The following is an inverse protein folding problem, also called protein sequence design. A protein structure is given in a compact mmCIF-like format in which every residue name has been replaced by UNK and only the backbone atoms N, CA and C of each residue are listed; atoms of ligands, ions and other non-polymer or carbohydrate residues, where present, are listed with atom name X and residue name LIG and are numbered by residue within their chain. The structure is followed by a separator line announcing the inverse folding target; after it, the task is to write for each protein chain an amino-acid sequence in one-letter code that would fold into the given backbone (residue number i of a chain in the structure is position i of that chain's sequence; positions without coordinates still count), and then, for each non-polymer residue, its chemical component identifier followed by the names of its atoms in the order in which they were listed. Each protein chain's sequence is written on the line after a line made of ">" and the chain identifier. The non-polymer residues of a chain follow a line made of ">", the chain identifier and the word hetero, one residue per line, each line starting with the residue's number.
data_IF_523475127037
#
_entry.id   IF_523475127037
#
_cell.length_a   1.000
_cell.length_b   1.000
_cell.length_c   1.000
_cell.angle_alpha   90.00
_cell.angle_beta   90.00
_cell.angle_gamma   90.00
#
_symmetry.space_group_name_H-M   'P 1'
#
loop_
_entity.id
_entity.type
_entity.pdbx_description
1 polymer ?
#
# COMPACT_ATOMS: atom_id res chain seq x y z
N UNK A 1 0.78 13.34 -2.75
CA UNK A 1 0.79 15.09 -3.22
C UNK A 1 0.57 15.86 -1.97
N UNK A 2 1.68 16.48 -1.83
CA UNK A 2 2.04 16.94 -0.70
C UNK A 2 1.23 18.44 -0.65
N UNK A 3 0.00 18.90 0.17
CA UNK A 3 -0.48 20.31 0.30
C UNK A 3 -1.14 20.23 1.42
N UNK A 4 -1.44 21.92 2.00
CA UNK A 4 -1.95 22.63 2.87
C UNK A 4 -3.76 22.22 3.17
N UNK A 5 -3.76 20.95 3.43
CA UNK A 5 -5.49 20.44 3.71
C UNK A 5 -6.62 21.28 4.69
N UNK A 6 -5.12 21.12 5.90
CA UNK A 6 -6.04 22.08 7.29
C UNK A 6 -4.78 23.45 7.51
N UNK A 7 -5.20 24.14 7.91
CA UNK A 7 -4.46 25.33 7.89
C UNK A 7 -3.58 25.08 9.10
N UNK A 8 -2.27 25.20 9.04
CA UNK A 8 -1.08 24.66 9.89
C UNK A 8 -0.43 23.34 9.25
N UNK A 9 -1.41 22.52 8.75
CA UNK A 9 -0.96 20.88 8.60
C UNK A 9 -0.51 20.58 6.77
N UNK A 10 0.83 20.30 6.90
CA UNK A 10 0.71 19.79 5.44
C UNK A 10 1.04 18.32 5.60
N UNK A 11 -0.13 17.70 4.59
CA UNK A 11 0.21 15.99 4.50
C UNK A 11 -0.11 15.67 3.00
N UNK A 12 0.38 14.53 3.05
CA UNK A 12 -0.06 13.50 1.42
C UNK A 12 -0.80 13.14 1.68
N UNK A 13 -1.93 13.69 0.35
CA UNK A 13 -2.99 12.85 0.05
C UNK A 13 -2.96 12.13 -1.08
N UNK A 14 -2.63 10.11 -0.83
CA UNK A 14 -2.79 9.19 -1.34
C UNK A 14 -4.15 8.97 -2.36
N UNK A 15 -3.82 8.66 -3.65
CA UNK A 15 -5.52 8.20 -4.31
C UNK A 15 -4.91 7.25 -5.36
N UNK A 16 -6.03 6.38 -5.31
CA UNK A 16 -6.28 5.38 -6.25
C UNK A 16 -7.50 5.54 -6.64
N UNK A 17 -7.19 5.77 -8.37
CA UNK A 17 -8.54 5.94 -9.20
C UNK A 17 -8.61 5.33 -10.62
N UNK A 18 -9.51 4.66 -10.90
CA UNK A 18 -9.55 4.70 -12.45
C UNK A 18 -9.63 5.26 -13.76
N UNK A 19 -9.05 4.80 -14.36
CA UNK A 19 -8.30 6.12 -15.82
C UNK A 19 -9.48 5.86 -16.62
N UNK A 20 -10.15 5.01 -16.70
CA UNK A 20 -11.20 4.59 -17.81
C UNK A 20 -12.77 5.66 -17.58
N UNK A 21 -13.14 5.87 -16.15
CA UNK A 21 -14.49 6.37 -15.75
C UNK A 21 -14.10 7.68 -14.83
N UNK A 22 -12.82 7.83 -14.50
CA UNK A 22 -12.34 8.63 -13.13
C UNK A 22 -12.96 8.36 -12.09
N UNK A 23 -13.60 7.25 -11.39
CA UNK A 23 -13.89 6.92 -10.02
C UNK A 23 -12.75 6.65 -9.24
N UNK A 24 -12.75 7.27 -8.17
CA UNK A 24 -11.71 7.48 -7.26
C UNK A 24 -12.10 6.17 -5.64
N UNK A 25 -11.24 5.24 -6.30
CA UNK A 25 -11.66 3.86 -5.14
C UNK A 25 -11.07 4.20 -3.83
N UNK A 26 -10.16 4.59 -3.55
CA UNK A 26 -9.10 5.21 -2.40
C UNK A 26 -8.68 6.51 -2.20
N UNK A 27 -9.25 7.04 -1.05
CA UNK A 27 -8.11 8.13 -0.86
C UNK A 27 -7.89 8.15 0.62
N UNK A 28 -7.03 8.50 1.48
CA UNK A 28 -6.72 9.23 2.63
C UNK A 28 -5.00 9.69 2.84
N UNK A 29 -5.32 10.53 3.59
CA UNK A 29 -4.21 11.41 3.94
C UNK A 29 -3.50 10.58 4.79
N UNK A 30 -2.21 10.93 5.19
CA UNK A 30 -1.02 9.96 5.45
C UNK A 30 0.32 11.26 5.54
N UNK A 31 1.04 11.08 6.56
CA UNK A 31 2.06 12.10 6.93
C UNK A 31 3.27 12.36 5.77
N UNK A 32 3.17 11.08 5.33
CA UNK A 32 4.27 10.86 3.77
C UNK A 32 3.65 9.99 3.31
N UNK A 33 4.30 9.98 1.59
CA UNK A 33 4.13 9.28 0.48
C UNK A 33 5.00 8.26 0.50
N UNK A 34 4.87 6.59 0.74
CA UNK A 34 6.10 6.35 0.38
C UNK A 34 5.04 4.22 0.15
N UNK A 35 6.18 3.77 0.33
CA UNK A 35 5.76 2.48 0.14
C UNK A 35 4.86 1.91 0.80
N UNK A 36 4.89 2.28 2.12
CA UNK A 36 3.42 1.81 2.85
C UNK A 36 1.90 2.14 2.62
N UNK A 37 2.14 3.69 2.41
CA UNK A 37 1.04 4.23 2.26
C UNK A 37 0.18 3.48 0.34
N UNK A 38 1.40 3.44 0.06
CA UNK A 38 0.76 2.95 -1.54
C UNK A 38 0.23 1.13 -1.62
N UNK A 39 0.73 0.71 -0.36
CA UNK A 39 0.33 -1.13 -0.31
C UNK A 39 -1.44 -0.54 0.48
N UNK A 40 -1.29 0.58 1.08
CA UNK A 40 -2.48 0.69 1.90
C UNK A 40 -3.81 0.62 0.70
N UNK A 41 -3.20 1.96 -0.28
CA UNK A 41 -4.02 2.05 -1.23
C UNK A 41 -4.46 1.13 -2.39
N UNK A 42 -3.65 -0.04 -2.67
CA UNK A 42 -3.67 -1.14 -3.36
C UNK A 42 -4.50 -2.18 -2.82
N UNK A 43 -4.36 -2.44 -1.59
CA UNK A 43 -4.93 -3.16 -0.68
C UNK A 43 -6.36 -3.11 -0.52
N UNK A 44 -6.13 -1.46 -0.84
CA UNK A 44 -8.04 -1.29 -0.46
C UNK A 44 -8.90 -1.18 -1.89
N UNK A 45 -8.24 -1.21 -2.88
CA UNK A 45 -8.41 -1.57 -4.37
C UNK A 45 -9.25 -2.81 -4.28
N UNK A 46 -8.21 -3.59 -4.04
CA UNK A 46 -8.49 -5.08 -4.35
C UNK A 46 -9.14 -6.01 -3.34
N UNK A 47 -9.19 -5.39 -2.34
CA UNK A 47 -10.37 -5.93 -1.06
C UNK A 47 -11.61 -5.43 -1.34
N UNK A 48 -11.91 -4.45 -2.32
CA UNK A 48 -13.20 -4.12 -2.85
C UNK A 48 -13.61 -4.40 -4.59
N UNK A 49 -12.88 -4.40 -4.79
CA UNK A 49 -13.10 -4.76 -6.27
C UNK A 49 -11.94 -6.07 -6.92
N UNK A 50 -11.34 -6.78 -6.46
CA UNK A 50 -10.61 -7.49 -7.18
C UNK A 50 -9.05 -7.09 -7.41
N UNK A 51 -8.31 -8.07 -8.07
CA UNK A 51 -6.99 -7.46 -8.78
C UNK A 51 -7.55 -7.07 -10.03
N UNK A 52 -6.57 -5.61 -10.56
CA UNK A 52 -6.88 -5.33 -11.74
C UNK A 52 -5.59 -5.85 -13.07
N UNK A 53 -5.20 -5.21 -13.75
CA UNK A 53 -4.72 -5.60 -15.03
C UNK A 53 -3.42 -4.09 -14.49
N UNK A 54 -3.82 -3.21 -14.37
CA UNK A 54 -2.57 -2.64 -14.51
C UNK A 54 -2.44 -1.32 -13.82
N UNK A 55 -1.14 -0.69 -13.18
CA UNK A 55 -1.11 0.58 -12.33
C UNK A 55 -0.13 1.31 -12.40
N UNK A 56 -0.82 2.39 -13.00
CA UNK A 56 -0.11 3.63 -13.75
C UNK A 56 -0.10 4.30 -12.37
N UNK A 57 1.58 5.03 -12.74
CA UNK A 57 2.13 5.37 -11.00
C UNK A 57 3.28 6.78 -11.87
N UNK A 58 3.50 7.61 -11.35
CA UNK A 58 4.86 8.63 -11.65
C UNK A 58 5.93 8.11 -11.33
N UNK A 59 7.21 8.69 -11.39
CA UNK A 59 8.30 7.77 -11.36
C UNK A 59 8.71 8.26 -10.10
N UNK A 60 8.01 8.13 -8.71
CA UNK A 60 8.75 8.54 -7.39
C UNK A 60 9.57 6.91 -6.98
N UNK A 61 10.51 7.51 -6.25
CA UNK A 61 11.77 6.03 -5.47
C UNK A 61 10.68 5.30 -5.16
N UNK A 62 9.85 4.86 -4.53
CA UNK A 62 9.41 3.78 -4.23
C UNK A 62 8.10 2.90 -5.25
N UNK A 63 7.98 3.69 -5.75
CA UNK A 63 7.50 2.56 -7.31
C UNK A 63 8.70 2.11 -8.00
N UNK A 64 9.93 2.93 -8.34
CA UNK A 64 10.63 2.95 -9.46
C UNK A 64 12.22 3.20 -8.85
N UNK A 65 12.88 2.34 -9.51
CA UNK A 65 14.84 2.66 -9.56
C UNK A 65 14.73 3.38 -10.26
N UNK A 66 15.38 4.29 -10.48
CA UNK A 66 15.74 5.32 -11.69
C UNK A 66 17.30 5.77 -11.11
N UNK A 67 18.45 5.06 -11.65
CA UNK A 67 19.46 5.08 -11.78
C UNK A 67 20.24 6.26 -12.49
N UNK A 68 19.54 7.52 -13.00
CA UNK A 68 20.05 8.63 -13.60
C UNK A 68 19.00 9.25 -13.27
N UNK A 69 19.20 10.68 -13.01
CA UNK A 69 17.88 11.68 -12.36
C UNK A 69 17.40 12.00 -13.74
N UNK A 70 16.03 11.70 -14.12
CA UNK A 70 15.33 12.43 -15.18
C UNK A 70 15.83 11.04 -16.11
N UNK A 71 16.01 10.12 -16.20
CA UNK A 71 16.53 8.68 -16.82
C UNK A 71 15.11 7.83 -16.92
N UNK A 72 15.37 6.97 -17.91
CA UNK A 72 14.37 5.66 -17.76
C UNK A 72 14.18 4.79 -16.73
N UNK A 73 13.32 4.52 -15.87
CA UNK A 73 13.26 3.38 -14.86
C UNK A 73 13.77 2.15 -14.75
N UNK A 74 14.78 1.88 -14.37
CA UNK A 74 15.00 0.61 -13.96
C UNK A 74 13.50 -0.72 -14.02
N UNK A 75 13.46 -1.66 -14.93
CA UNK A 75 12.11 -2.51 -14.74
C UNK A 75 12.64 -3.94 -13.95
N UNK A 76 13.89 -4.24 -13.95
CA UNK A 76 14.46 -5.27 -13.61
C UNK A 76 15.11 -5.56 -12.09
N UNK A 77 15.36 -4.31 -11.77
CA UNK A 77 15.81 -4.11 -9.96
C UNK A 77 14.39 -3.14 -9.70
N UNK A 78 13.76 -4.08 -8.79
CA UNK A 78 12.18 -4.08 -8.53
C UNK A 78 12.29 -3.43 -6.98
N UNK A 79 11.43 -2.01 -6.75
CA UNK A 79 11.20 -1.56 -5.44
C UNK A 79 10.39 -2.26 -4.97
N UNK A 80 10.24 -2.40 -3.85
CA UNK A 80 8.85 -3.12 -2.73
C UNK A 80 7.98 -3.21 -3.36
N UNK A 81 7.32 -1.87 -3.53
CA UNK A 81 6.02 -1.83 -4.94
C UNK A 81 6.16 -2.52 -5.90
N UNK A 82 6.90 -2.30 -6.91
CA UNK A 82 7.24 -2.99 -8.01
C UNK A 82 7.32 -4.69 -8.30
N UNK A 83 8.21 -5.73 -6.77
CA UNK A 83 7.92 -6.71 -6.33
C UNK A 83 6.61 -7.15 -5.81
N UNK A 84 5.69 -6.30 -5.51
CA UNK A 84 4.55 -6.53 -4.71
C UNK A 84 3.37 -6.64 -6.34
N UNK A 85 3.58 -6.08 -7.04
CA UNK A 85 3.04 -5.83 -8.31
C UNK A 85 3.29 -6.68 -9.00
N UNK A 86 4.43 -7.36 -9.53
CA UNK A 86 4.77 -8.29 -10.09
C UNK A 86 4.23 -9.71 -9.69
N UNK A 87 4.35 -10.14 -8.04
CA UNK A 87 3.51 -11.28 -7.34
C UNK A 87 1.79 -11.42 -7.58
N UNK A 88 1.39 -9.92 -7.29
CA UNK A 88 0.06 -10.22 -8.03
C UNK A 88 -0.35 -10.14 -9.85
N UNK A 89 0.57 -10.39 -10.14
CA UNK A 89 0.00 -10.18 -11.96
C UNK A 89 -0.29 -8.57 -12.72
N UNK A 90 0.61 -7.79 -11.73
CA UNK A 90 -0.03 -6.28 -11.94
C UNK A 90 0.76 -5.67 -12.65
N UNK A 91 0.45 -5.31 -14.40
CA UNK A 91 1.75 -4.62 -14.66
C UNK A 91 1.77 -2.62 -14.11
N UNK A 92 2.82 -2.72 -13.95
CA UNK A 92 3.32 -1.28 -13.43
C UNK A 92 3.41 -0.56 -14.60
N UNK A 93 3.11 0.65 -15.03
CA UNK A 93 3.23 1.87 -15.57
C UNK A 93 4.12 2.78 -15.34
N UNK A 94 5.12 3.42 -15.76
CA UNK A 94 5.61 4.33 -15.67
C UNK A 94 5.03 5.63 -16.13
N UNK A 95 4.68 6.73 -15.97
CA UNK A 95 4.36 8.06 -16.58
C UNK A 95 5.81 8.79 -16.82
N UNK A 96 5.73 8.94 -18.47
CA UNK A 96 7.01 9.72 -18.63
C UNK A 96 6.49 10.95 -19.11
N UNK A 97 5.46 11.51 -19.47
CA UNK A 97 5.15 12.81 -20.14
C UNK A 97 3.30 13.19 -18.99
N UNK A 98 3.66 14.81 -18.92
CA UNK A 98 2.40 15.32 -18.31
C UNK A 98 1.16 14.49 -19.33
N UNK A 99 0.98 14.58 -20.58
CA UNK A 99 -0.67 13.65 -20.66
C UNK A 99 -0.57 12.57 -20.41
N UNK A 100 0.53 11.80 -19.91
CA UNK A 100 0.36 9.99 -19.25
C UNK A 100 -0.47 10.77 -18.16
N UNK A 101 0.08 11.60 -17.31
CA UNK A 101 -0.40 11.93 -15.88
C UNK A 101 -1.70 13.25 -16.26
N UNK A 102 -2.33 13.66 -17.00
CA UNK A 102 -3.66 14.91 -17.30
C UNK A 102 -4.96 14.74 -16.31
N UNK A 103 -5.23 13.19 -16.59
CA UNK A 103 -6.23 12.76 -16.00
C UNK A 103 -6.19 13.02 -13.72
N UNK A 104 -4.88 12.22 -13.72
CA UNK A 104 -4.11 12.49 -12.07
C UNK A 104 -4.37 14.16 -11.90
N UNK A 105 -3.47 14.59 -12.46
CA UNK A 105 -3.10 16.17 -12.39
C UNK A 105 -4.53 16.75 -12.20
N UNK A 106 -5.30 17.13 -13.04
CA UNK A 106 -6.68 17.36 -12.98
C UNK A 106 -8.10 17.01 -11.63
N UNK A 107 -7.80 16.00 -11.36
CA UNK A 107 -8.00 15.53 -9.95
C UNK A 107 -7.63 15.76 -9.05
N UNK A 108 -6.20 15.83 -9.06
CA UNK A 108 -5.66 16.22 -7.84
C UNK A 108 -5.91 18.10 -7.71
N UNK A 109 -6.28 18.87 -9.16
CA UNK A 109 -6.35 20.10 -8.86
C UNK A 109 -8.24 20.54 -8.37
N UNK A 110 -8.72 19.30 -8.24
CA UNK A 110 -10.18 19.77 -8.23
C UNK A 110 -10.55 18.80 -6.52
N UNK A 111 -9.70 18.08 -6.02
CA UNK A 111 -9.20 18.06 -4.62
C UNK A 111 -9.01 18.62 -3.67
N UNK A 112 -7.43 19.94 -4.27
CA UNK A 112 -7.25 20.95 -3.72
C UNK A 112 -8.23 21.94 -3.60
N UNK A 113 -8.67 22.31 -4.26
CA UNK A 113 -9.68 23.06 -4.51
C UNK A 113 -10.40 23.37 -3.56
N UNK A 114 -11.33 21.89 -3.52
CA UNK A 114 -12.46 21.37 -2.72
C UNK A 114 -12.33 21.46 -1.58
N UNK A 115 -11.83 19.91 -1.35
CA UNK A 115 -11.12 19.57 -0.14
C UNK A 115 -11.03 20.71 1.39
N UNK A 116 -9.78 21.71 0.77
CA UNK A 116 -9.39 22.10 2.00
C UNK A 116 -10.83 22.98 2.35
N UNK A 117 -11.49 23.58 1.82
CA UNK A 117 -13.11 24.29 1.73
C UNK A 117 -14.37 23.28 2.63
N UNK A 118 -14.05 22.10 2.23
CA UNK A 118 -14.72 21.35 2.81
C UNK A 118 -14.40 20.82 4.19
N UNK A 119 -13.33 20.46 4.31
CA UNK A 119 -12.96 19.77 5.99
C UNK A 119 -13.10 21.03 7.07
N UNK A 120 -12.87 22.72 6.34
CA UNK A 120 -13.20 23.53 6.82
C UNK A 120 -14.60 23.87 7.42
N UNK A 121 -15.51 23.81 6.45
CA UNK A 121 -17.29 23.36 6.94
C UNK A 121 -17.17 22.85 7.79
N UNK A 122 -16.37 21.68 8.17
CA UNK A 122 -17.08 20.52 8.95
C UNK A 122 -15.90 20.71 9.90
N UNK A 123 -15.48 21.64 10.17
CA UNK A 123 -14.39 21.93 11.48
C UNK A 123 -13.79 20.92 11.78
N UNK A 124 -12.98 20.36 10.73
CA UNK A 124 -12.19 19.14 11.14
C UNK A 124 -10.71 19.48 10.63
N UNK A 125 -9.94 19.21 12.14
CA UNK A 125 -8.44 19.55 11.97
C UNK A 125 -7.94 18.78 12.34
N UNK A 126 -7.95 17.59 12.33
CA UNK A 126 -7.10 16.44 12.98
C UNK A 126 -7.17 15.56 11.28
N UNK A 127 -6.03 14.29 11.23
CA UNK A 127 -6.12 13.88 9.87
C UNK A 127 -7.05 12.51 10.34
N UNK A 128 -7.25 11.81 11.06
CA UNK A 128 -7.74 10.72 11.53
C UNK A 128 -9.51 11.33 11.07
N UNK A 129 -9.78 12.79 11.57
CA UNK A 129 -11.37 13.04 10.85
C UNK A 129 -11.33 13.16 10.15
N UNK A 130 -9.77 13.80 9.01
CA UNK A 130 -10.07 14.11 7.63
C UNK A 130 -10.35 12.73 6.62
N UNK A 131 -9.42 11.48 7.48
CA UNK A 131 -10.11 10.64 6.83
C UNK A 131 -11.10 9.88 6.68
N UNK A 132 -11.87 9.94 8.15
CA UNK A 132 -13.11 9.45 8.10
C UNK A 132 -14.04 10.15 7.41
N UNK A 133 -14.26 11.59 7.16
CA UNK A 133 -15.06 12.64 6.17
C UNK A 133 -14.68 12.07 4.77
N UNK A 134 -13.72 11.78 4.48
CA UNK A 134 -13.02 11.40 3.26
C UNK A 134 -13.63 10.23 2.45
N UNK A 135 -13.77 9.34 3.52
CA UNK A 135 -14.04 8.09 3.22
C UNK A 135 -15.78 7.66 3.46
N UNK A 136 -16.70 8.38 4.37
CA UNK A 136 -17.41 7.84 4.47
C UNK A 136 -18.22 9.36 3.67
N UNK A 137 -17.96 10.18 3.71
CA UNK A 137 -18.78 11.44 2.84
C UNK A 137 -18.32 11.83 1.71
N UNK A 138 -17.20 12.41 2.06
CA UNK A 138 -16.60 13.33 0.25
C UNK A 138 -16.05 11.96 -0.78
N UNK A 139 -15.74 10.91 -0.82
CA UNK A 139 -16.06 10.19 -1.57
C UNK A 139 -17.02 9.52 -2.82
N UNK A 140 -17.62 9.09 -1.86
CA UNK A 140 -18.84 8.98 -2.05
C UNK A 140 -20.08 9.54 -2.92
N UNK A 141 -20.11 11.47 -2.61
CA UNK A 141 -20.42 12.45 -3.37
C UNK A 141 -19.27 12.85 -4.73
N UNK A 142 -18.24 12.99 -4.29
CA UNK A 142 -17.30 13.31 -5.58
C UNK A 142 -17.50 12.04 -6.39
N UNK A 143 -17.46 10.54 -6.62
CA UNK A 143 -17.75 9.76 -7.25
C UNK A 143 -19.33 9.57 -8.00
N UNK A 144 -20.19 10.46 -7.36
CA UNK A 144 -21.59 10.34 -8.20
C UNK A 144 -21.65 11.72 -8.97
N UNK A 145 -20.42 12.77 -8.85
CA UNK A 145 -20.95 13.63 -9.35
C UNK A 145 -19.93 13.83 -10.48
N UNK A 146 -18.86 12.92 -10.15
CA UNK A 146 -17.50 13.37 -11.56
C UNK A 146 -17.51 12.14 -12.39
N UNK A 147 -17.69 10.71 -11.72
CA UNK A 147 -17.36 9.53 -12.68
C UNK A 147 -18.60 9.76 -13.80
N UNK A 148 -17.36 8.93 -14.44
CA UNK A 148 -18.46 8.97 -16.08
C UNK A 148 -18.92 7.14 -16.08
N UNK A 149 -19.65 7.26 -16.92
CA UNK A 149 -20.23 5.45 -17.72
C UNK A 149 -18.81 5.16 -18.02
N UNK A 150 -18.07 3.91 -17.90
CA UNK A 150 -17.44 3.27 -18.62
C UNK A 150 -17.79 3.28 -20.27
N UNK A 151 -16.54 3.24 -21.13
CA UNK A 151 -17.21 2.77 -22.47
C UNK A 151 -17.71 1.26 -22.69
N UNK A 152 -16.99 0.13 -22.07
CA UNK A 152 -16.75 -0.91 -21.74
C UNK A 152 -17.25 -1.10 -20.40
N UNK A 153 -19.09 -1.99 -20.54
CA UNK A 153 -19.34 -2.14 -18.93
C UNK A 153 -18.88 -3.43 -18.18
N UNK A 154 -18.08 -4.12 -19.34
CA UNK A 154 -17.36 -5.74 -18.43
C UNK A 154 -16.05 -4.92 -17.54
N UNK A 155 -16.14 -5.41 -16.68
CA UNK A 155 -15.37 -5.29 -15.21
C UNK A 155 -14.10 -6.18 -15.38
N UNK A 156 -12.92 -5.52 -15.60
CA UNK A 156 -11.62 -6.12 -15.57
C UNK A 156 -11.22 -6.40 -14.39
N UNK A 157 -11.56 -6.70 -13.31
CA UNK A 157 -11.53 -7.20 -12.12
C UNK A 157 -11.61 -8.68 -11.44
N UNK A 158 -10.54 -8.98 -11.65
CA UNK A 158 -10.63 -10.34 -11.23
C UNK A 158 -10.45 -10.71 -9.45
N UNK A 159 -11.39 -11.89 -8.84
CA UNK A 159 -11.64 -11.75 -8.21
C UNK A 159 -10.37 -12.59 -7.08
N UNK A 160 -9.93 -12.07 -5.62
CA UNK A 160 -8.65 -12.71 -5.54
C UNK A 160 -8.60 -13.47 -3.94
N UNK A 161 -8.30 -14.76 -4.68
CA UNK A 161 -8.45 -15.44 -3.03
C UNK A 161 -7.79 -16.08 -2.20
N UNK A 162 -6.19 -15.13 -2.77
CA UNK A 162 -5.04 -15.12 -1.62
C UNK A 162 -5.15 -13.99 -0.48
N UNK A 163 -3.87 -14.12 0.34
CA UNK A 163 -3.81 -13.42 1.76
C UNK A 163 -2.97 -12.12 0.72
N UNK A 164 -3.69 -11.16 0.68
CA UNK A 164 -2.92 -10.32 -0.28
C UNK A 164 -2.09 -9.18 0.72
N UNK A 165 -2.00 -9.18 2.03
CA UNK A 165 -1.44 -9.02 2.83
C UNK A 165 0.43 -9.24 3.44
N UNK A 166 0.37 -10.47 2.49
CA UNK A 166 1.85 -11.31 2.69
C UNK A 166 2.37 -10.68 1.58
N UNK A 167 1.59 -10.24 0.77
CA UNK A 167 2.09 -9.45 -0.75
C UNK A 167 2.49 -8.29 -0.86
N UNK A 168 1.43 -7.30 -0.08
CA UNK A 168 1.45 -5.89 0.17
C UNK A 168 2.22 -6.03 1.25
N UNK A 169 3.49 -6.02 1.53
CA UNK A 169 4.33 -5.89 3.04
C UNK A 169 5.94 -5.67 2.37
N UNK A 170 6.48 -4.73 2.95
CA UNK A 170 8.68 -5.29 2.77
C UNK A 170 8.33 -6.15 3.55
N UNK A 171 9.55 -6.71 2.06
CA UNK A 171 10.38 -8.59 2.65
C UNK A 171 11.39 -7.85 2.28
N UNK A 172 12.73 -8.25 3.34
CA UNK A 172 13.60 -8.72 3.59
C UNK A 172 14.25 -9.66 3.87
N UNK A 173 15.31 -10.38 2.87
CA UNK A 173 15.91 -12.04 3.46
C UNK A 173 16.75 -11.65 4.76
N UNK A 174 16.71 -12.21 5.83
CA UNK A 174 17.82 -12.49 7.04
C UNK A 174 18.05 -13.72 6.89
N UNK A 175 19.01 -13.93 7.91
CA UNK A 175 19.57 -15.04 8.24
C UNK A 175 19.54 -14.92 9.78
N UNK A 176 19.17 -16.39 10.27
CA UNK A 176 18.66 -16.66 11.15
C UNK A 176 19.98 -17.11 12.42
N UNK A 177 20.53 -15.95 13.18
CA UNK A 177 21.25 -16.03 14.44
C UNK A 177 21.48 -17.53 15.33
N UNK A 178 22.64 -17.41 16.25
CA UNK A 178 22.71 -18.58 16.73
C UNK A 178 22.27 -18.68 17.86
N UNK A 179 21.27 -17.41 18.20
CA UNK A 179 20.75 -17.74 19.21
C UNK A 179 19.45 -17.31 19.05
N UNK A 180 18.80 -17.75 17.84
CA UNK A 180 17.72 -18.29 17.34
C UNK A 180 16.64 -17.19 16.82
N UNK A 181 17.47 -16.02 17.02
CA UNK A 181 16.91 -14.66 16.53
C UNK A 181 17.36 -13.92 15.21
N UNK A 182 16.26 -13.14 14.79
CA UNK A 182 16.32 -12.56 13.58
C UNK A 182 16.25 -10.99 14.38
N UNK A 183 17.25 -10.34 13.58
CA UNK A 183 17.33 -8.48 13.67
C UNK A 183 16.63 -7.95 12.34
N UNK A 184 15.73 -7.19 12.58
CA UNK A 184 15.05 -6.62 11.62
C UNK A 184 15.11 -4.62 12.64
N UNK A 185 15.58 -4.13 11.72
CA UNK A 185 15.65 -2.08 11.79
C UNK A 185 15.67 -2.02 13.25
N UNK A 186 16.71 -2.49 14.27
CA UNK A 186 17.48 -2.42 15.34
C UNK A 186 16.03 -3.36 16.55
N UNK A 187 14.97 -4.21 16.01
CA UNK A 187 14.36 -5.23 16.82
C UNK A 187 15.19 -6.60 16.38
N UNK A 188 14.71 -7.19 17.89
CA UNK A 188 15.38 -8.44 17.61
C UNK A 188 14.36 -9.85 18.27
N UNK A 189 13.88 -10.47 16.68
CA UNK A 189 13.09 -11.40 16.80
C UNK A 189 13.15 -12.36 17.60
N UNK A 190 12.73 -12.91 18.33
CA UNK A 190 12.91 -14.29 18.79
C UNK A 190 11.95 -15.24 18.05
N UNK A 191 12.63 -16.37 17.50
CA UNK A 191 12.23 -17.41 16.82
C UNK A 191 11.80 -18.49 17.85
N UNK A 192 10.38 -18.61 17.88
CA UNK A 192 9.76 -20.48 19.18
C UNK A 192 10.53 -21.66 18.28
N UNK A 193 10.81 -22.15 19.51
CA UNK A 193 10.70 -23.72 18.94
C UNK A 193 9.43 -24.38 18.39
N UNK A 194 9.13 -25.27 17.89
CA UNK A 194 7.78 -25.58 16.79
C UNK A 194 8.19 -27.04 16.98
N UNK A 195 6.79 -27.68 16.75
CA UNK A 195 7.04 -29.36 16.57
C UNK A 195 7.37 -29.76 15.34
N UNK A 196 8.04 -29.22 14.44
CA UNK A 196 8.86 -29.62 13.55
C UNK A 196 10.23 -29.36 13.23
N UNK A 197 10.42 -28.42 13.90
CA UNK A 197 11.67 -27.78 14.38
C UNK A 197 12.27 -27.07 15.38
N UNK A 198 13.26 -27.47 16.20
CA UNK A 198 13.53 -27.00 17.59
C UNK A 198 14.46 -25.30 17.31
N UNK A 199 14.91 -25.30 16.56
CA UNK A 199 15.92 -24.37 16.02
C UNK A 199 15.95 -23.77 14.37
N UNK A 200 16.39 -22.59 14.00
CA UNK A 200 16.59 -22.28 12.92
C UNK A 200 17.77 -21.39 12.71
N UNK A 201 18.42 -21.65 13.67
CA UNK A 201 19.73 -20.99 12.79
C UNK A 201 19.84 -20.97 11.67
N UNK A 202 20.98 -20.39 11.61
CA UNK A 202 21.77 -20.05 10.08
C UNK A 202 20.70 -20.19 8.96
N UNK A 203 19.21 -20.82 8.88
CA UNK A 203 18.23 -20.55 8.21
C UNK A 203 18.22 -19.04 7.27
N UNK A 204 17.65 -19.10 5.96
CA UNK A 204 17.42 -18.10 5.28
C UNK A 204 16.22 -17.84 5.25
N UNK A 205 15.70 -16.88 6.17
CA UNK A 205 13.92 -16.37 6.40
C UNK A 205 14.02 -15.26 5.78
N UNK A 206 12.58 -14.96 5.95
CA UNK A 206 12.56 -13.78 4.87
C UNK A 206 11.12 -12.65 6.13
N UNK A 207 11.58 -11.47 6.37
CA UNK A 207 10.90 -11.02 7.42
C UNK A 207 9.71 -9.95 6.27
N UNK A 208 8.72 -9.92 6.75
CA UNK A 208 7.78 -9.33 6.01
C UNK A 208 7.43 -8.33 7.30
N UNK A 209 7.11 -6.77 7.09
CA UNK A 209 6.71 -5.79 7.50
C UNK A 209 5.35 -4.96 7.03
N UNK A 210 4.52 -5.13 7.56
CA UNK A 210 3.26 -4.90 6.90
C UNK A 210 2.91 -3.44 7.53
N UNK A 211 1.52 -3.11 6.58
CA UNK A 211 1.47 -1.50 6.86
C UNK A 211 0.92 -0.79 8.20
N UNK A 212 0.68 -1.79 8.72
CA UNK A 212 0.40 -1.50 10.68
C UNK A 212 1.34 -1.62 11.06
N UNK A 213 2.65 -2.37 10.82
CA UNK A 213 3.67 -1.90 11.64
C UNK A 213 4.17 -3.55 12.10
N UNK A 214 2.92 -4.36 12.24
CA UNK A 214 3.00 -5.83 12.40
C UNK A 214 4.18 -6.38 11.56
N UNK A 215 5.16 -7.52 12.45
CA UNK A 215 5.95 -8.11 11.55
C UNK A 215 6.00 -9.94 11.41
N UNK A 216 6.17 -10.28 10.43
CA UNK A 216 6.10 -11.90 10.40
C UNK A 216 7.32 -12.48 10.16
N UNK A 217 7.50 -13.46 10.08
CA UNK A 217 8.90 -14.01 9.81
C UNK A 217 8.47 -15.55 8.71
N UNK A 218 9.19 -15.30 8.02
CA UNK A 218 8.98 -16.88 6.50
C UNK A 218 10.26 -17.44 6.92
N UNK A 219 10.15 -18.95 6.67
CA UNK A 219 11.09 -19.85 6.24
C UNK A 219 10.15 -20.92 5.20
N UNK A 220 10.74 -20.04 4.01
CA UNK A 220 9.93 -20.36 2.67
C UNK A 220 8.15 -20.57 3.01
N UNK A 221 7.09 -20.77 2.37
CA UNK A 221 6.18 -20.63 2.54
C UNK A 221 5.45 -20.96 4.07
N UNK A 222 6.32 -21.13 4.79
CA UNK A 222 5.69 -20.87 5.99
C UNK A 222 5.62 -19.67 7.07
N UNK A 223 4.98 -19.42 7.55
CA UNK A 223 5.26 -18.37 9.00
C UNK A 223 5.73 -19.09 9.88
N UNK A 224 6.64 -19.02 10.73
CA UNK A 224 7.43 -19.48 11.61
C UNK A 224 7.49 -18.35 12.70
N UNK A 225 6.95 -17.03 12.68
CA UNK A 225 6.72 -15.86 14.57
C UNK A 225 6.11 -15.03 13.78
N UNK A 226 5.37 -14.17 14.28
CA UNK A 226 4.17 -12.87 13.85
C UNK A 226 4.59 -12.07 15.63
N UNK A 227 5.08 -10.88 15.21
CA UNK A 227 5.48 -10.02 16.41
C UNK A 227 4.24 -8.14 15.73
N UNK A 228 4.45 -8.31 16.97
CA UNK A 228 4.20 -6.30 17.11
C UNK A 228 4.93 -5.47 16.06
N UNK A 229 4.89 -4.19 15.98
CA UNK A 229 5.52 -3.01 15.66
C UNK A 229 6.29 -3.06 16.51
N UNK A 230 6.78 -3.53 17.61
CA UNK A 230 7.95 -3.28 18.60
C UNK A 230 8.59 -4.18 19.29
N UNK A 231 7.99 -5.65 18.09
CA UNK A 231 9.21 -6.93 17.96
C UNK A 231 8.74 -7.98 18.82
N UNK A 232 7.39 -7.39 20.42
CA UNK A 232 7.42 -8.72 20.90
C UNK A 232 6.51 -9.96 20.62
N UNK A 233 6.75 -10.90 20.33
CA UNK A 233 5.75 -11.97 20.07
C UNK A 233 4.47 -12.49 19.95
N UNK A 234 3.49 -12.55 19.42
CA UNK A 234 1.62 -12.44 19.04
C UNK A 234 1.90 -14.18 19.16
N UNK A 235 1.59 -14.49 20.27
CA UNK A 235 1.07 -15.95 21.07
C UNK A 235 -0.38 -15.88 19.96
N UNK A 236 0.12 -16.81 18.85
CA UNK A 236 -0.88 -17.35 17.98
C UNK A 236 -2.62 -16.90 18.10
N UNK A 237 -2.31 -15.83 17.09
CA UNK A 237 -3.89 -15.51 16.14
C UNK A 237 -3.63 -17.07 15.39
N UNK A 238 -4.68 -17.90 15.55
CA UNK A 238 -5.12 -18.41 14.99
C UNK A 238 -5.86 -17.58 13.71
N UNK A 239 -5.38 -18.19 12.49
CA UNK A 239 -5.63 -17.28 11.10
C UNK A 239 -7.29 -17.51 11.22
N UNK A 240 -7.86 -15.67 11.62
CA UNK A 240 -8.79 -15.83 11.18
C UNK A 240 -9.01 -16.04 10.00
N UNK A 241 -9.72 -16.98 9.39
CA UNK A 241 -10.37 -17.12 7.92
C UNK A 241 -11.03 -16.27 7.69
N UNK A 242 -10.27 -15.24 6.83
CA UNK A 242 -11.10 -14.08 6.18
C UNK A 242 -11.77 -14.87 5.27
N UNK A 243 -13.02 -14.81 5.96
CA UNK A 243 -14.50 -15.20 5.10
C UNK A 243 -14.85 -14.24 4.67
N UNK A 244 -14.88 -13.72 3.09
CA UNK A 244 -15.68 -13.26 2.43
C UNK A 244 -15.72 -11.42 2.96
#
# INVERSE_FOLDING_TARGET
>A
SSHEWVPGQTWDLIVTMDDANSEIYSAFFVPEEGTMSSFIGIRDVIAAHGLFCSLYTDRGSHYWNTPEAGGKVDKENLTQVGRAMQQLGIEMIPAYSPEARGRSERMFGTLQNRLPQELRSQNITTMDEANRFLKEVFLPEHNARFSKAPIDEASAFVPFAGNVLNTLCIQEDRTVSNDNTVRYKGLVLQIAADKHRQHFVRAKVRVHEHPDGDLAVFHGPRCIGIYTADGKPIENRKQKKDVA
#
